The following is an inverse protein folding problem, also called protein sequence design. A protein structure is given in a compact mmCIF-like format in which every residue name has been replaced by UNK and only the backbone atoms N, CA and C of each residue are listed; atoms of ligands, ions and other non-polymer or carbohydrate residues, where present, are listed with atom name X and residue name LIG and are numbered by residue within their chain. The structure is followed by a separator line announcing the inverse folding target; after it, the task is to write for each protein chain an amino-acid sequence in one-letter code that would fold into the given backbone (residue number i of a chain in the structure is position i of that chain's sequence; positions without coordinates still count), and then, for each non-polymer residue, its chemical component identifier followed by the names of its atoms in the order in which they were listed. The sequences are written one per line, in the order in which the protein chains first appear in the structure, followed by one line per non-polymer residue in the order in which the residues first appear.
data_IF_952027451457
#
_entry.id   IF_952027451457
#
_cell.length_a   1.000
_cell.length_b   1.000
_cell.length_c   1.000
_cell.angle_alpha   90.00
_cell.angle_beta   90.00
_cell.angle_gamma   90.00
#
_symmetry.space_group_name_H-M   'P 1'
#
loop_
_entity.id
_entity.type
_entity.pdbx_description
1 polymer ?
#
# COMPACT_ATOMS: atom_id res chain seq x y z
N UNK A 1 5.33 7.47 3.33
CA UNK A 1 5.25 8.97 3.31
C UNK A 1 4.19 9.26 2.63
N UNK A 2 3.12 9.98 3.52
CA UNK A 2 2.17 9.78 3.29
C UNK A 2 1.49 11.56 2.45
N UNK A 3 0.15 10.98 2.15
CA UNK A 3 -0.14 12.50 1.88
C UNK A 3 -2.04 12.46 2.57
N UNK A 4 -1.90 13.46 3.31
CA UNK A 4 -3.14 13.88 4.01
C UNK A 4 -4.30 14.80 3.33
N UNK A 5 -5.66 13.66 3.74
CA UNK A 5 -6.98 14.48 2.85
C UNK A 5 -8.11 14.61 4.00
N UNK A 6 -8.70 15.84 3.90
CA UNK A 6 -9.72 15.87 5.29
C UNK A 6 -11.26 15.06 4.81
N UNK A 7 -11.40 14.77 3.28
CA UNK A 7 -12.53 14.37 2.62
C UNK A 7 -11.72 13.29 1.41
N UNK A 8 -12.70 12.50 1.41
CA UNK A 8 -12.46 11.28 -0.23
C UNK A 8 -13.06 12.24 -1.48
N UNK A 9 -12.38 12.22 -2.30
CA UNK A 9 -12.34 12.78 -3.94
C UNK A 9 -13.84 13.09 -4.12
N UNK A 10 -14.15 14.12 -4.84
CA UNK A 10 -15.72 14.60 -4.99
C UNK A 10 -16.53 14.25 -3.69
N UNK A 11 -16.27 14.60 -2.29
CA UNK A 11 -16.72 14.34 -1.48
C UNK A 11 -17.56 13.02 -1.45
N UNK A 12 -17.70 12.28 -1.97
CA UNK A 12 -17.93 10.63 -2.29
C UNK A 12 -17.36 10.37 -0.32
N UNK A 13 -18.57 9.17 -0.31
CA UNK A 13 -18.78 8.74 1.61
C UNK A 13 -17.91 7.32 1.52
N UNK A 14 -17.47 6.71 0.64
CA UNK A 14 -17.77 4.99 0.36
C UNK A 14 -16.66 4.86 -0.60
N UNK A 15 -15.64 3.89 -0.71
CA UNK A 15 -14.62 3.32 -2.16
C UNK A 15 -14.31 1.77 -1.62
N UNK A 16 -12.94 1.63 -2.48
CA UNK A 16 -12.26 0.55 -1.56
C UNK A 16 -10.86 1.16 -2.35
N UNK A 17 -10.19 0.11 -1.30
CA UNK A 17 -8.51 0.15 -1.33
C UNK A 17 -7.91 -0.82 -2.00
N UNK A 18 -6.96 -0.57 -3.51
CA UNK A 18 -6.20 -1.97 -3.46
C UNK A 18 -4.89 -2.75 -3.38
N UNK A 19 -4.43 -3.37 -3.13
CA UNK A 19 -3.32 -3.85 -2.47
C UNK A 19 -2.10 -3.53 -3.40
N UNK A 20 -1.28 -3.00 -2.79
CA UNK A 20 0.02 -2.92 -3.56
C UNK A 20 0.20 -3.93 -4.86
N UNK A 21 0.88 -4.10 -5.35
CA UNK A 21 1.17 -5.49 -6.58
C UNK A 21 2.31 -6.24 -6.19
N UNK A 22 3.19 -6.42 -4.88
CA UNK A 22 4.17 -6.44 -4.41
C UNK A 22 3.15 -8.14 -3.58
N UNK A 23 1.77 -7.40 -3.11
CA UNK A 23 0.97 -8.22 -2.25
C UNK A 23 0.04 -8.81 -3.09
N UNK A 24 -0.22 -8.70 -4.09
CA UNK A 24 -1.29 -9.36 -5.12
C UNK A 24 -0.97 -11.30 -4.87
N UNK A 25 -2.33 -11.74 -4.66
CA UNK A 25 -2.43 -12.93 -4.91
C UNK A 25 -1.55 -13.64 -6.28
N UNK A 26 -1.36 -14.96 -6.51
CA UNK A 26 -1.64 -15.79 -8.02
C UNK A 26 -3.31 -15.10 -8.97
N UNK A 27 -3.86 -14.97 -9.97
CA UNK A 27 -4.46 -15.00 -10.56
C UNK A 27 -5.30 -13.03 -9.92
N UNK A 28 -4.54 -12.45 -9.04
CA UNK A 28 -5.66 -11.42 -9.06
C UNK A 28 -4.60 -10.20 -9.93
N UNK A 29 -5.42 -9.43 -10.47
CA UNK A 29 -4.83 -8.57 -12.24
C UNK A 29 -3.68 -7.55 -11.10
N UNK A 30 -2.72 -7.53 -12.19
CA UNK A 30 -1.80 -6.22 -11.33
C UNK A 30 -2.47 -4.73 -11.75
N UNK A 31 -2.27 -3.87 -11.05
CA UNK A 31 -2.69 -2.81 -11.57
C UNK A 31 -1.57 -1.72 -12.15
N UNK A 32 -1.66 -1.15 -13.05
CA UNK A 32 -1.12 -0.15 -13.64
C UNK A 32 -1.30 1.51 -13.69
N UNK A 33 -0.51 2.02 -12.65
CA UNK A 33 -1.06 3.17 -12.90
C UNK A 33 -0.47 3.53 -13.90
N UNK A 34 -0.96 4.85 -14.83
CA UNK A 34 -0.18 5.49 -15.80
C UNK A 34 0.41 6.57 -16.08
N UNK A 35 -0.25 7.56 -14.88
CA UNK A 35 0.22 8.95 -14.78
C UNK A 35 -0.60 9.38 -13.28
N UNK A 36 0.45 10.23 -13.12
CA UNK A 36 0.01 10.80 -11.13
C UNK A 36 0.13 12.08 -11.07
N UNK A 37 -0.45 13.02 -10.52
CA UNK A 37 -0.76 14.73 -10.84
C UNK A 37 -0.98 14.87 -9.50
N UNK A 38 -0.03 15.57 -8.67
CA UNK A 38 0.07 16.32 -7.40
C UNK A 38 -1.36 16.43 -6.99
N UNK A 39 -2.07 16.71 -7.10
CA UNK A 39 -3.37 17.70 -6.93
C UNK A 39 -4.27 17.65 -8.31
N UNK A 40 -5.67 17.60 -8.14
CA UNK A 40 -6.63 17.43 -8.60
C UNK A 40 -6.28 18.30 -10.38
N UNK A 41 -6.46 17.52 -11.37
CA UNK A 41 -6.26 17.37 -12.83
C UNK A 41 -6.93 17.86 -13.60
N UNK A 42 -8.24 17.17 -13.51
CA UNK A 42 -9.44 17.55 -14.27
C UNK A 42 -9.45 16.12 -15.18
N UNK A 43 -8.88 15.02 -15.15
CA UNK A 43 -8.61 13.50 -15.86
C UNK A 43 -9.82 12.96 -16.37
N UNK A 44 -10.57 13.61 -16.67
CA UNK A 44 -12.12 13.02 -16.73
C UNK A 44 -11.95 13.68 -18.16
N UNK A 45 -11.50 14.91 -18.20
CA UNK A 45 -11.59 16.19 -19.69
C UNK A 45 -10.20 16.06 -20.20
N UNK A 46 -9.64 15.21 -20.06
CA UNK A 46 -7.91 15.16 -20.71
C UNK A 46 -7.87 14.07 -22.00
N UNK A 47 -7.15 14.27 -22.62
CA UNK A 47 -6.71 13.25 -23.74
C UNK A 47 -5.70 12.10 -23.08
N UNK A 48 -5.36 11.28 -23.63
CA UNK A 48 -4.49 10.14 -23.69
C UNK A 48 -4.63 9.06 -22.14
N UNK A 49 -6.04 8.47 -22.33
CA UNK A 49 -6.75 8.30 -20.95
C UNK A 49 -6.58 9.10 -19.64
N UNK A 50 -6.54 10.15 -20.07
CA UNK A 50 -7.04 11.29 -18.55
C UNK A 50 -4.78 11.96 -18.58
N UNK A 51 -3.75 11.60 -19.01
CA UNK A 51 -2.22 12.36 -18.38
C UNK A 51 -2.33 13.01 -19.39
N UNK A 52 -2.18 13.22 -20.48
CA UNK A 52 -2.42 14.94 -21.56
C UNK A 52 -3.06 15.81 -21.31
N UNK A 53 -3.39 16.32 -23.14
CA UNK A 53 -4.00 18.27 -22.65
C UNK A 53 -5.37 17.74 -22.53
N UNK A 54 -5.52 18.82 -21.95
CA UNK A 54 -6.86 19.23 -21.30
C UNK A 54 -7.58 19.50 -22.70
N UNK A 55 -8.70 18.87 -22.92
CA UNK A 55 -9.28 19.04 -23.87
C UNK A 55 -10.24 19.95 -24.32
N UNK A 56 -10.38 21.46 -23.95
CA UNK A 56 -10.49 22.79 -24.03
C UNK A 56 -9.67 23.40 -24.12
N UNK A 57 -8.32 23.28 -23.97
CA UNK A 57 -7.02 23.74 -23.85
C UNK A 57 -6.54 23.99 -25.50
N UNK A 58 -6.14 24.99 -26.39
CA UNK A 58 -5.15 25.56 -27.51
C UNK A 58 -3.83 24.37 -27.47
N UNK A 59 -2.98 24.71 -26.47
CA UNK A 59 -1.96 24.17 -25.94
C UNK A 59 -1.37 22.54 -25.99
N UNK A 60 -0.65 21.84 -26.58
CA UNK A 60 -0.45 20.80 -26.31
C UNK A 60 0.47 20.76 -25.20
N UNK A 61 0.58 20.50 -24.12
CA UNK A 61 0.96 20.06 -22.85
C UNK A 61 1.87 18.72 -22.59
N UNK A 62 2.90 19.39 -22.39
CA UNK A 62 4.13 18.24 -22.06
C UNK A 62 3.65 17.58 -20.53
N UNK A 63 4.33 16.26 -21.13
CA UNK A 63 4.37 15.41 -19.67
C UNK A 63 5.46 16.38 -18.58
N UNK A 64 5.54 16.07 -17.27
CA UNK A 64 6.36 16.77 -16.22
C UNK A 64 8.03 16.42 -17.01
N UNK A 65 8.01 15.06 -17.27
CA UNK A 65 9.60 14.86 -17.60
C UNK A 65 9.67 15.75 -19.13
N UNK A 66 9.22 15.77 -20.04
CA UNK A 66 8.99 16.55 -21.18
C UNK A 66 9.47 17.89 -20.88
N UNK A 67 8.62 18.61 -20.05
CA UNK A 67 8.97 19.67 -19.57
C UNK A 67 9.63 19.97 -18.63
N UNK A 68 10.86 19.15 -18.78
CA UNK A 68 12.09 19.48 -17.23
C UNK A 68 12.03 19.51 -15.97
N UNK A 69 10.37 19.05 -15.54
CA UNK A 69 10.31 19.49 -14.52
C UNK A 69 10.11 17.83 -13.79
N UNK A 70 11.58 17.43 -13.33
CA UNK A 70 11.53 16.14 -12.71
C UNK A 70 12.25 16.53 -10.48
N UNK A 71 11.53 17.63 -10.63
CA UNK A 71 11.58 17.87 -8.56
C UNK A 71 10.46 18.31 -7.83
N UNK A 72 10.41 18.12 -6.82
CA UNK A 72 9.12 18.46 -6.27
C UNK A 72 8.76 20.29 -6.47
N UNK A 73 9.80 20.63 -6.31
CA UNK A 73 10.60 22.29 -6.13
C UNK A 73 10.18 22.79 -7.55
N UNK A 74 10.53 22.10 -8.35
CA UNK A 74 10.48 22.28 -10.26
C UNK A 74 9.20 22.17 -10.16
N UNK A 75 7.90 21.36 -9.98
CA UNK A 75 6.57 20.92 -10.18
C UNK A 75 5.63 22.14 -9.25
N UNK A 76 6.33 22.18 -8.03
CA UNK A 76 5.30 23.94 -7.99
C UNK A 76 5.92 25.13 -8.13
N UNK A 77 7.27 25.07 -8.95
CA UNK A 77 7.40 26.52 -9.80
C UNK A 77 6.43 26.50 -10.85
N UNK A 78 6.57 25.25 -11.33
CA UNK A 78 5.71 25.28 -13.04
C UNK A 78 4.24 25.39 -12.66
N UNK A 79 3.50 25.04 -11.86
CA UNK A 79 2.07 25.07 -11.28
C UNK A 79 1.86 26.37 -11.04
N UNK A 80 2.43 26.75 -10.07
CA UNK A 80 2.50 28.56 -9.80
C UNK A 80 2.27 29.39 -11.34
N UNK A 81 3.81 28.73 -11.94
CA UNK A 81 3.80 29.44 -13.46
C UNK A 81 2.31 29.94 -14.27
N UNK A 82 1.75 28.56 -13.78
CA UNK A 82 0.04 28.46 -14.87
C UNK A 82 -0.87 28.81 -13.62
N UNK A 83 -0.65 29.47 -12.80
CA UNK A 83 -1.51 30.21 -11.92
C UNK A 83 -2.20 29.55 -10.82
N UNK A 84 -1.58 28.33 -10.60
CA UNK A 84 -2.21 27.05 -9.39
C UNK A 84 -3.46 27.04 -10.64
N UNK A 85 -3.69 26.55 -11.67
CA UNK A 85 -4.68 26.23 -12.68
C UNK A 85 -4.61 24.19 -12.46
N UNK A 86 -5.37 23.46 -12.12
CA UNK A 86 -5.42 22.68 -11.59
C UNK A 86 -5.50 22.07 -13.16
N UNK A 87 -6.07 22.39 -14.06
CA UNK A 87 -6.16 21.63 -15.76
C UNK A 87 -4.75 22.50 -16.95
N UNK A 88 -4.42 22.53 -16.24
CA UNK A 88 -2.57 23.39 -16.71
C UNK A 88 -1.44 23.15 -15.95
N UNK A 89 -1.51 22.09 -14.86
CA UNK A 89 -0.42 21.51 -14.04
C UNK A 89 0.70 20.46 -14.94
N UNK A 90 1.78 20.23 -15.38
CA UNK A 90 2.11 19.23 -15.91
C UNK A 90 1.74 17.78 -15.05
N UNK A 91 1.56 16.90 -15.81
CA UNK A 91 1.08 15.50 -15.00
C UNK A 91 2.21 14.43 -15.10
N UNK A 92 2.70 13.66 -14.16
CA UNK A 92 3.97 12.77 -14.24
C UNK A 92 3.85 11.18 -15.05
N UNK A 93 4.39 11.21 -15.96
CA UNK A 93 4.22 9.70 -16.90
C UNK A 93 4.77 8.68 -15.34
N UNK A 94 4.17 7.68 -15.55
CA UNK A 94 4.55 6.20 -14.88
C UNK A 94 4.47 5.07 -15.41
N UNK A 95 4.53 5.28 -16.23
CA UNK A 95 4.32 4.05 -17.62
C UNK A 95 6.22 4.34 -17.82
N UNK A 96 6.62 5.33 -18.71
CA UNK A 96 8.04 5.21 -19.21
C UNK A 96 9.24 5.75 -18.60
N UNK A 97 10.59 5.36 -18.64
CA UNK A 97 11.51 6.10 -18.18
C UNK A 97 12.06 7.09 -19.18
N UNK A 98 12.87 7.87 -18.38
CA UNK A 98 13.21 9.41 -18.93
C UNK A 98 14.58 9.62 -19.00
N UNK A 99 15.53 8.38 -19.62
CA UNK A 99 17.05 8.94 -18.83
C UNK A 99 17.27 8.03 -17.88
N UNK A 100 17.61 9.06 -16.99
CA UNK A 100 18.04 8.11 -15.58
C UNK A 100 16.67 8.71 -14.54
N UNK A 101 15.86 9.33 -14.84
CA UNK A 101 14.95 9.29 -13.66
C UNK A 101 13.70 8.78 -14.53
N UNK A 102 13.58 7.63 -13.57
CA UNK A 102 12.69 6.30 -13.97
C UNK A 102 10.83 6.82 -13.77
N UNK A 103 10.33 5.46 -13.65
CA UNK A 103 8.98 6.27 -13.29
C UNK A 103 8.51 5.50 -11.58
N UNK A 104 9.69 5.56 -10.86
CA UNK A 104 9.18 5.33 -9.51
C UNK A 104 9.83 6.71 -9.24
N UNK A 105 10.66 7.34 -9.78
CA UNK A 105 11.04 8.78 -9.72
C UNK A 105 9.73 9.53 -10.20
N UNK A 106 9.19 9.11 -11.09
CA UNK A 106 8.08 9.58 -11.29
C UNK A 106 6.79 10.49 -10.41
N UNK A 107 6.46 9.15 -10.03
CA UNK A 107 5.93 8.70 -8.64
C UNK A 107 5.75 9.61 -7.46
N UNK A 108 7.14 9.20 -7.33
CA UNK A 108 7.42 9.73 -5.87
C UNK A 108 7.59 11.26 -5.53
N UNK A 109 8.35 11.85 -6.95
CA UNK A 109 8.17 13.31 -6.89
C UNK A 109 6.31 13.89 -6.92
N UNK A 110 5.68 13.23 -7.46
CA UNK A 110 4.66 13.73 -7.53
C UNK A 110 3.82 13.10 -5.82
N UNK A 111 4.06 12.47 -5.56
CA UNK A 111 3.50 12.36 -4.22
C UNK A 111 4.68 13.76 -3.00
N UNK A 112 5.90 13.80 -3.48
CA UNK A 112 6.79 15.01 -2.87
C UNK A 112 6.06 16.57 -3.29
N UNK A 113 5.93 16.20 -4.35
CA UNK A 113 5.60 17.54 -5.35
C UNK A 113 4.30 18.52 -4.03
N UNK A 114 3.36 17.41 -3.64
CA UNK A 114 1.62 17.56 -3.33
C UNK A 114 2.40 18.35 -1.75
N UNK A 115 3.09 17.76 -1.01
CA UNK A 115 3.53 18.17 -0.05
C UNK A 115 3.77 20.23 0.35
N UNK A 116 4.06 20.30 -0.96
CA UNK A 116 4.24 21.35 -1.49
C UNK A 116 3.33 22.17 -1.34
N UNK A 117 2.11 22.18 -1.40
CA UNK A 117 0.46 22.45 -1.92
C UNK A 117 0.39 23.27 -0.43
N UNK A 118 0.32 22.94 0.63
CA UNK A 118 0.18 23.59 1.90
C UNK A 118 -1.36 23.77 2.11
N UNK A 119 -2.73 24.81 2.01
CA UNK A 119 -3.59 24.63 2.17
C UNK A 119 -4.26 23.93 1.45
N UNK A 120 -3.91 23.66 0.07
CA UNK A 120 -4.89 22.86 -1.20
C UNK A 120 -4.07 21.20 -0.55
N UNK A 121 -3.07 20.57 0.02
CA UNK A 121 -2.77 19.82 0.04
C UNK A 121 -4.31 18.52 0.82
N UNK A 122 -4.51 19.71 2.10
CA UNK A 122 -5.38 18.51 2.79
C UNK A 122 -6.95 18.64 1.95
N UNK A 123 -7.11 19.96 1.02
CA UNK A 123 -8.69 20.02 0.28
C UNK A 123 -8.83 19.33 -0.62
N UNK A 124 -7.62 19.27 -1.30
CA UNK A 124 -7.78 18.43 -2.59
C UNK A 124 -7.77 17.31 -2.81
N UNK A 125 -7.65 16.50 -3.68
CA UNK A 125 -6.97 14.92 -4.05
C UNK A 125 -5.90 15.41 -4.80
N UNK A 126 -5.21 14.19 -4.63
CA UNK A 126 -3.81 13.94 -5.46
C UNK A 126 -4.74 12.97 -6.86
N UNK A 127 -4.72 12.94 -8.12
CA UNK A 127 -4.84 11.96 -9.38
C UNK A 127 -4.29 11.16 -9.60
N UNK A 128 -4.41 9.86 -9.42
CA UNK A 128 -3.94 8.40 -10.10
C UNK A 128 -4.85 7.97 -11.23
N UNK A 129 -4.17 8.15 -12.44
CA UNK A 129 -4.55 7.22 -13.53
C UNK A 129 -4.48 6.05 -13.73
N UNK A 130 -5.19 5.11 -13.75
CA UNK A 130 -5.28 3.58 -13.66
C UNK A 130 -6.02 2.99 -15.04
N UNK A 131 -4.81 1.99 -15.91
CA UNK A 131 -5.40 1.11 -16.83
C UNK A 131 -6.93 0.99 -16.83
N UNK A 132 -7.76 0.78 -17.67
CA UNK A 132 -9.06 0.10 -17.44
C UNK A 132 -8.98 -0.87 -17.48
N UNK A 133 -8.93 -1.78 -16.66
CA UNK A 133 -9.20 -3.44 -16.81
C UNK A 133 -10.39 -3.96 -17.52
N UNK A 134 -10.28 -4.77 -17.76
CA UNK A 134 -11.33 -5.99 -18.58
C UNK A 134 -12.49 -6.08 -17.69
N UNK A 135 -13.99 -6.50 -18.32
CA UNK A 135 -14.67 -6.80 -17.73
C UNK A 135 -14.36 -8.49 -16.64
N UNK A 136 -15.13 -8.39 -15.53
CA UNK A 136 -15.23 -9.56 -14.85
C UNK A 136 -13.43 -9.99 -14.60
N UNK A 137 -12.74 -8.62 -13.93
CA UNK A 137 -10.99 -9.10 -13.70
C UNK A 137 -11.39 -9.29 -12.22
N UNK A 138 -10.57 -10.32 -12.13
CA UNK A 138 -9.84 -10.18 -10.14
C UNK A 138 -9.16 -9.24 -10.19
N UNK A 139 -10.01 -8.00 -9.48
CA UNK A 139 -9.21 -7.21 -8.91
C UNK A 139 -8.67 -7.37 -7.40
N UNK A 140 -7.38 -6.87 -6.98
CA UNK A 140 -6.40 -7.14 -6.14
C UNK A 140 -7.39 -6.23 -5.05
N UNK A 141 -8.77 -5.85 -4.40
CA UNK A 141 -9.41 -5.51 -3.79
C UNK A 141 -8.95 -5.99 -2.13
N UNK A 142 -8.56 -5.09 -1.43
CA UNK A 142 -7.76 -4.98 -0.28
C UNK A 142 -8.79 -4.52 1.00
N UNK A 143 -9.85 -3.63 0.94
CA UNK A 143 -11.03 -3.39 1.47
C UNK A 143 -11.53 -3.05 0.84
N UNK A 144 -13.28 -2.55 1.40
CA UNK A 144 -13.77 -1.74 0.93
C UNK A 144 -14.11 -0.70 2.14
N UNK A 145 -14.52 0.63 2.30
CA UNK A 145 -14.00 1.66 2.84
C UNK A 145 -15.22 2.27 3.04
N UNK A 146 -15.24 3.16 4.16
CA UNK A 146 -16.42 4.22 4.43
C UNK A 146 -15.97 5.20 5.08
N UNK A 147 -16.22 6.62 4.78
CA UNK A 147 -15.57 8.02 6.22
C UNK A 147 -16.52 8.10 7.09
N UNK A 148 -16.45 8.18 8.33
CA UNK A 148 -16.95 7.92 9.79
C UNK A 148 -16.12 8.80 10.31
N UNK A 149 -16.96 9.07 11.98
CA UNK A 149 -15.82 9.63 13.05
C UNK A 149 -15.43 8.05 13.86
N UNK A 150 -14.21 7.99 13.90
CA UNK A 150 -13.88 6.97 14.54
C UNK A 150 -14.26 6.48 15.74
N UNK A 151 -14.96 5.20 15.65
CA UNK A 151 -15.88 4.92 16.58
C UNK A 151 -17.38 5.31 17.05
N UNK A 152 -17.83 6.14 16.04
CA UNK A 152 -19.17 6.66 16.03
C UNK A 152 -19.48 6.75 14.37
N UNK A 153 -19.11 5.37 13.46
CA UNK A 153 -19.48 5.18 12.03
C UNK A 153 -21.20 5.63 11.67
N UNK A 154 -22.16 5.79 12.59
CA UNK A 154 -23.72 6.27 12.55
C UNK A 154 -23.77 7.90 13.37
N UNK A 155 -22.59 8.55 13.19
CA UNK A 155 -22.78 9.76 13.74
C UNK A 155 -23.22 11.01 13.01
N UNK A 156 -23.20 10.85 11.58
CA UNK A 156 -23.96 11.66 10.87
C UNK A 156 -25.11 10.63 9.51
N UNK A 157 -25.99 11.19 8.50
CA UNK A 157 -26.54 10.58 7.82
C UNK A 157 -25.35 10.76 6.45
N UNK A 158 -24.44 10.96 6.33
CA UNK A 158 -23.14 10.55 5.45
C UNK A 158 -22.63 9.43 5.63
N UNK A 159 -22.43 9.24 6.71
CA UNK A 159 -21.88 8.13 7.57
C UNK A 159 -22.31 6.66 7.28
N UNK A 160 -23.73 6.81 7.78
CA UNK A 160 -24.80 5.50 7.71
C UNK A 160 -24.88 5.30 6.08
N UNK A 161 -25.03 6.24 5.08
CA UNK A 161 -25.04 6.15 3.99
C UNK A 161 -23.97 5.32 3.28
N UNK A 162 -22.71 5.94 3.55
CA UNK A 162 -21.52 5.61 3.39
C UNK A 162 -21.27 4.11 3.27
N UNK A 163 -21.40 3.54 4.78
CA UNK A 163 -21.39 2.61 5.71
C UNK A 163 -22.12 1.33 4.64
N UNK A 164 -23.64 1.94 4.70
CA UNK A 164 -24.52 1.06 3.92
C UNK A 164 -23.93 0.49 2.38
N UNK A 165 -23.35 1.60 1.47
CA UNK A 165 -22.62 1.16 0.04
C UNK A 165 -21.87 0.06 0.36
N UNK A 166 -20.47 0.51 1.19
CA UNK A 166 -19.61 -0.35 1.56
C UNK A 166 -19.46 -1.91 1.84
N UNK A 167 -20.54 -2.08 2.48
CA UNK A 167 -21.53 -3.04 2.94
C UNK A 167 -21.93 -4.02 1.55
N UNK A 168 -22.72 -3.14 0.85
CA UNK A 168 -23.23 -3.27 -0.38
C UNK A 168 -22.50 -3.63 -1.57
N UNK A 169 -21.29 -3.17 -1.19
CA UNK A 169 -19.90 -3.31 -2.25
C UNK A 169 -19.42 -4.53 -2.10
N UNK A 170 -18.93 -5.14 -0.53
CA UNK A 170 -18.68 -6.13 -0.10
C UNK A 170 -19.73 -7.75 -0.04
N UNK A 171 -20.62 -7.02 -0.22
CA UNK A 171 -22.02 -8.34 -0.68
C UNK A 171 -21.90 -8.83 -1.98
N UNK A 172 -21.60 -7.61 -2.99
CA UNK A 172 -21.85 -8.30 -4.20
C UNK A 172 -20.66 -8.58 -4.42
N UNK A 173 -19.45 -8.29 -4.59
CA UNK A 173 -18.14 -8.57 -4.78
C UNK A 173 -17.88 -10.04 -3.77
N UNK A 174 -18.07 -10.66 -2.91
CA UNK A 174 -18.59 -11.84 -2.54
C UNK A 174 -19.11 -12.79 -3.37
N UNK A 175 -20.33 -12.17 -3.68
CA UNK A 175 -21.60 -12.87 -4.55
C UNK A 175 -20.78 -13.34 -5.79
N UNK A 176 -20.48 -12.04 -6.34
CA UNK A 176 -19.75 -12.16 -7.78
C UNK A 176 -18.50 -12.90 -7.92
N UNK A 177 -17.43 -12.83 -6.89
CA UNK A 177 -16.35 -14.11 -7.00
C UNK A 177 -16.96 -15.38 -6.26
N UNK A 178 -17.94 -15.90 -5.97
CA UNK A 178 -18.20 -17.36 -5.68
C UNK A 178 -18.78 -17.75 -7.04
N UNK A 179 -19.27 -16.79 -7.61
CA UNK A 179 -20.03 -17.41 -8.87
C UNK A 179 -18.58 -17.35 -10.14
N UNK A 180 -18.17 -16.70 -10.39
CA UNK A 180 -17.06 -16.15 -11.46
C UNK A 180 -15.77 -17.61 -10.90
N UNK A 181 -15.72 -17.26 -9.88
CA UNK A 181 -14.06 -18.24 -9.35
C UNK A 181 -14.55 -19.63 -8.34
N UNK A 182 -15.87 -19.77 -8.17
CA UNK A 182 -16.12 -21.41 -7.35
C UNK A 182 -16.13 -20.38 -5.63
N UNK A 183 -15.41 -19.62 -5.46
CA UNK A 183 -15.43 -19.22 -3.89
C UNK A 183 -15.50 -17.40 -3.70
N UNK A 184 -16.35 -17.68 -2.81
CA UNK A 184 -16.54 -16.02 -2.25
C UNK A 184 -15.87 -15.64 -1.70
N UNK A 185 -14.57 -14.15 -2.03
CA UNK A 185 -14.00 -13.40 -0.99
C UNK A 185 -14.25 -12.87 0.08
N UNK A 186 -13.88 -12.93 1.06
CA UNK A 186 -14.14 -12.47 2.29
C UNK A 186 -13.11 -10.68 1.98
N UNK A 187 -13.41 -9.75 1.69
CA UNK A 187 -12.98 -8.58 2.08
C UNK A 187 -13.55 -7.80 2.82
N UNK A 188 -13.16 -6.94 4.13
CA UNK A 188 -13.37 -6.05 5.00
C UNK A 188 -13.98 -5.45 4.41
N UNK A 189 -14.64 -4.35 5.32
CA UNK A 189 -15.66 -3.17 5.30
C UNK A 189 -14.63 -2.66 6.69
N UNK A 190 -14.07 -1.66 6.43
CA UNK A 190 -13.61 -0.38 7.41
C UNK A 190 -13.78 0.78 7.39
N UNK A 191 -14.22 1.56 8.38
CA UNK A 191 -14.28 2.79 8.70
C UNK A 191 -13.12 3.29 8.83
N UNK A 192 -12.77 4.38 8.02
CA UNK A 192 -11.75 5.36 7.29
C UNK A 192 -12.10 6.85 8.50
N UNK A 193 -11.33 7.29 9.26
CA UNK A 193 -11.46 8.71 9.84
C UNK A 193 -10.45 9.39 9.29
N UNK A 194 -10.90 10.23 8.12
CA UNK A 194 -10.15 11.32 7.99
C UNK A 194 -9.67 12.22 8.63
N UNK A 195 -8.17 12.70 8.64
CA UNK A 195 -7.95 13.65 9.25
C UNK A 195 -7.94 14.74 9.30
N UNK A 196 -8.10 15.84 10.53
CA UNK A 196 -8.42 17.19 9.68
C UNK A 196 -7.58 18.04 10.36
N UNK A 197 -6.24 17.83 9.97
CA UNK A 197 -5.18 18.61 9.79
C UNK A 197 -3.38 17.71 8.93
N UNK A 198 -3.00 18.61 8.11
CA UNK A 198 -1.75 17.45 7.72
C UNK A 198 -0.75 17.73 8.83
N UNK A 199 -1.17 17.23 10.17
CA UNK A 199 -0.55 16.91 11.30
C UNK A 199 -1.08 15.79 11.81
N UNK A 200 -2.32 15.19 11.40
CA UNK A 200 -2.93 14.35 11.87
C UNK A 200 -2.86 13.20 10.85
N UNK A 201 -3.26 11.97 11.15
CA UNK A 201 -3.23 10.47 10.53
C UNK A 201 -4.54 10.54 10.21
N UNK A 202 -4.95 9.55 8.83
CA UNK A 202 -6.02 8.80 9.06
C UNK A 202 -5.92 7.62 9.75
N UNK A 203 -7.02 7.53 10.57
CA UNK A 203 -7.57 5.88 11.03
C UNK A 203 -8.22 5.17 10.98
N UNK A 204 -7.35 3.97 10.25
CA UNK A 204 -8.39 2.57 9.80
C UNK A 204 -8.99 1.41 10.68
N UNK A 205 -10.39 1.59 11.25
CA UNK A 205 -11.27 0.71 12.16
C UNK A 205 -12.20 -0.40 11.45
N UNK A 206 -11.27 -1.63 11.80
CA UNK A 206 -12.13 -3.30 11.46
C UNK A 206 -13.39 -3.01 13.01
N UNK A 207 -14.45 -2.83 12.45
CA UNK A 207 -15.61 -3.26 13.12
C UNK A 207 -16.56 -4.52 12.82
N UNK A 208 -16.22 -5.62 13.69
CA UNK A 208 -17.65 -6.97 13.17
C UNK A 208 -19.11 -6.42 12.42
N UNK A 209 -19.36 -5.50 13.40
CA UNK A 209 -21.08 -5.16 13.57
C UNK A 209 -20.78 -4.54 12.17
N UNK A 210 -19.74 -4.32 11.06
CA UNK A 210 -19.72 -3.52 9.79
C UNK A 210 -20.14 -4.50 8.60
N UNK A 211 -19.74 -6.09 8.96
CA UNK A 211 -19.83 -6.80 7.78
C UNK A 211 -20.74 -7.69 7.11
N UNK A 212 -21.06 -7.31 6.49
CA UNK A 212 -22.74 -8.05 5.66
C UNK A 212 -22.10 -9.41 5.06
N UNK A 213 -21.12 -9.66 4.76
CA UNK A 213 -20.71 -10.80 4.41
C UNK A 213 -19.64 -11.04 5.69
N UNK A 214 -20.29 -12.86 6.73
CA UNK A 214 -18.85 -12.74 7.92
C UNK A 214 -18.04 -13.49 7.31
N UNK A 215 -16.76 -13.09 7.71
CA UNK A 215 -15.52 -13.64 7.18
C UNK A 215 -15.86 -15.44 7.78
N UNK A 216 -15.50 -15.90 6.33
CA UNK A 216 -15.92 -17.31 6.55
C UNK A 216 -15.29 -17.97 7.67
N UNK A 217 -15.22 -19.01 8.19
CA UNK A 217 -14.97 -19.92 8.67
C UNK A 217 -13.42 -19.26 9.63
N UNK A 218 -13.71 -18.51 10.77
CA UNK A 218 -12.44 -17.75 11.04
C UNK A 218 -11.54 -18.23 11.10
N UNK A 219 -10.94 -17.97 10.09
CA UNK A 219 -9.77 -18.74 9.06
C UNK A 219 -8.82 -19.32 9.48
N UNK A 220 -9.65 -20.91 9.45
CA UNK A 220 -9.24 -21.95 10.43
C UNK A 220 -7.38 -21.87 10.84
N UNK A 221 -6.79 -21.82 12.12
CA UNK A 221 -5.56 -21.87 11.69
C UNK A 221 -4.81 -20.18 12.02
N UNK A 222 -5.65 -19.21 11.96
CA UNK A 222 -5.49 -17.96 12.41
C UNK A 222 -5.52 -17.31 13.72
N UNK A 223 -4.16 -16.77 14.50
CA UNK A 223 -3.67 -16.80 15.36
C UNK A 223 -4.29 -15.35 16.08
N UNK A 224 -4.84 -15.24 17.09
CA UNK A 224 -5.17 -14.01 17.93
C UNK A 224 -4.38 -12.93 17.62
N UNK A 225 -2.50 -13.34 17.99
CA UNK A 225 -1.48 -12.80 17.64
C UNK A 225 -0.74 -12.92 17.46
N UNK A 226 0.27 -13.19 16.06
CA UNK A 226 1.60 -13.97 15.09
C UNK A 226 2.59 -13.66 16.11
N UNK A 227 3.00 -12.68 16.66
CA UNK A 227 4.55 -11.87 16.68
C UNK A 227 4.58 -11.30 18.21
N UNK A 228 5.21 -12.28 19.21
CA UNK A 228 4.70 -11.90 20.97
C UNK A 228 5.71 -10.59 21.01
N UNK A 229 7.02 -10.32 20.40
CA UNK A 229 7.88 -9.25 20.16
C UNK A 229 8.35 -8.97 19.07
N UNK A 230 8.48 -7.64 18.73
CA UNK A 230 10.01 -7.66 17.63
C UNK A 230 11.01 -6.64 18.18
N UNK A 231 12.10 -6.54 18.23
CA UNK A 231 13.55 -5.65 18.78
C UNK A 231 14.26 -5.36 17.88
N UNK A 232 14.48 -3.91 17.59
CA UNK A 232 16.18 -3.82 16.74
C UNK A 232 17.32 -3.73 17.51
N UNK A 233 18.61 -4.78 16.91
CA UNK A 233 19.88 -4.13 17.76
C UNK A 233 20.40 -3.96 16.41
N UNK A 234 20.64 -2.68 16.36
CA UNK A 234 21.75 -1.71 15.65
C UNK A 234 22.94 -2.06 15.51
N UNK A 235 24.13 -2.53 16.25
CA UNK A 235 24.91 -2.85 16.91
C UNK A 235 25.24 -4.66 16.42
N UNK A 236 24.33 -5.32 15.81
CA UNK A 236 24.60 -6.81 15.38
C UNK A 236 25.94 -6.89 14.25
N UNK A 237 26.85 -7.36 15.11
CA UNK A 237 28.33 -7.94 14.20
C UNK A 237 28.34 -9.23 13.21
N UNK A 238 28.37 -8.98 12.54
CA UNK A 238 27.92 -10.26 11.18
C UNK A 238 29.18 -11.00 11.46
N UNK A 239 29.59 -11.82 11.65
CA UNK A 239 30.98 -12.51 11.25
C UNK A 239 31.84 -13.49 10.24
N UNK A 240 30.60 -13.36 9.39
CA UNK A 240 31.26 -14.15 8.24
C UNK A 240 31.55 -12.32 7.22
N UNK A 241 30.78 -11.53 7.15
CA UNK A 241 30.90 -10.12 6.35
C UNK A 241 32.17 -9.30 7.72
N UNK A 242 32.09 -9.67 7.93
CA UNK A 242 32.87 -8.59 9.49
C UNK A 242 32.51 -7.18 9.05
N UNK A 243 30.93 -7.09 9.63
CA UNK A 243 30.57 -5.71 9.26
C UNK A 243 29.41 -5.58 10.86
N UNK A 244 28.90 -4.56 10.96
CA UNK A 244 27.86 -4.25 11.87
C UNK A 244 26.85 -3.72 10.95
N UNK A 245 25.66 -4.82 11.40
CA UNK A 245 24.47 -4.44 10.62
C UNK A 245 23.23 -3.93 11.40
N UNK A 246 22.10 -3.22 11.11
CA UNK A 246 21.10 -3.16 11.71
C UNK A 246 20.38 -5.29 11.88
N UNK A 247 19.86 -5.60 12.80
CA UNK A 247 18.99 -7.11 13.17
C UNK A 247 17.77 -6.75 13.63
N UNK A 248 16.61 -7.04 13.16
CA UNK A 248 15.65 -7.24 13.96
C UNK A 248 15.17 -8.76 14.68
N UNK A 249 15.64 -8.82 15.54
CA UNK A 249 14.82 -9.93 16.63
C UNK A 249 13.60 -10.19 16.72
N UNK A 250 12.86 -11.57 16.33
CA UNK A 250 11.52 -11.70 16.32
C UNK A 250 11.03 -12.78 17.34
N UNK A 251 10.24 -12.17 18.00
CA UNK A 251 9.65 -13.49 19.19
C UNK A 251 8.26 -13.69 18.52
N UNK A 252 8.20 -15.21 17.84
CA UNK A 252 6.55 -15.42 17.58
C UNK A 252 5.95 -16.43 18.91
N UNK A 253 4.62 -16.12 18.53
CA UNK A 253 3.73 -16.81 19.61
C UNK A 253 3.40 -18.64 19.63
N UNK A 254 3.28 -18.91 20.51
CA UNK A 254 3.52 -20.02 19.89
C UNK A 254 2.32 -20.33 18.65
N UNK A 255 1.43 -19.49 18.71
CA UNK A 255 0.50 -20.04 17.49
C UNK A 255 1.19 -19.61 16.22
N UNK A 256 2.11 -18.31 16.11
CA UNK A 256 2.60 -17.64 14.85
C UNK A 256 3.81 -18.79 14.76
N UNK A 257 4.83 -20.02 15.24
CA UNK A 257 5.10 -20.74 15.16
C UNK A 257 4.45 -21.63 13.84
N UNK A 258 3.38 -21.77 14.39
CA UNK A 258 3.00 -23.15 13.51
C UNK A 258 1.93 -22.78 12.67
N UNK A 259 1.99 -21.71 12.01
CA UNK A 259 1.24 -21.05 10.95
C UNK A 259 1.62 -21.84 9.34
N UNK A 260 0.21 -21.77 8.77
CA UNK A 260 0.47 -22.82 7.21
C UNK A 260 1.09 -21.84 6.74
N UNK A 261 1.24 -21.60 5.22
CA UNK A 261 2.01 -21.12 4.17
C UNK A 261 1.18 -19.87 4.02
N UNK A 262 -0.48 -19.80 4.00
CA UNK A 262 -1.43 -19.04 3.44
C UNK A 262 -1.59 -17.87 4.41
N UNK A 263 -0.73 -18.09 6.00
CA UNK A 263 -0.83 -17.25 7.15
C UNK A 263 0.80 -16.51 7.21
N UNK A 264 1.50 -16.76 6.50
CA UNK A 264 2.72 -15.93 6.46
C UNK A 264 2.48 -14.35 6.19
N UNK A 265 1.85 -13.90 5.42
CA UNK A 265 1.81 -12.84 4.71
C UNK A 265 0.89 -12.00 5.84
N UNK A 266 -0.18 -12.50 6.51
CA UNK A 266 -0.80 -11.81 7.85
C UNK A 266 0.18 -11.93 9.22
N UNK A 267 0.99 -12.58 9.34
CA UNK A 267 2.14 -12.46 10.45
C UNK A 267 3.20 -11.82 9.80
N UNK A 268 3.60 -11.43 8.42
CA UNK A 268 4.91 -10.55 8.25
C UNK A 268 4.00 -8.95 8.10
N UNK A 269 2.81 -9.48 8.34
CA UNK A 269 2.41 -7.67 7.98
C UNK A 269 1.91 -7.32 10.17
N UNK A 270 1.24 -7.92 10.83
CA UNK A 270 1.53 -8.12 12.16
C UNK A 270 3.28 -7.38 12.61
N UNK A 271 4.25 -8.19 12.18
CA UNK A 271 5.53 -7.99 12.49
C UNK A 271 6.25 -6.78 12.05
N UNK A 272 4.91 -6.58 10.62
CA UNK A 272 5.43 -5.05 10.29
C UNK A 272 5.14 -3.69 10.84
N UNK A 273 4.20 -3.99 11.47
CA UNK A 273 3.30 -2.95 12.28
C UNK A 273 4.16 -2.66 13.92
N UNK A 274 4.60 -3.71 14.31
CA UNK A 274 5.50 -3.32 15.36
C UNK A 274 6.96 -2.85 15.12
N UNK A 275 7.45 -3.20 14.18
CA UNK A 275 8.91 -3.00 13.67
C UNK A 275 9.40 -1.69 12.78
N UNK A 276 7.53 -1.39 11.93
CA UNK A 276 8.13 -0.70 10.81
C UNK A 276 8.56 1.29 11.31
N UNK A 277 8.78 1.45 12.29
CA UNK A 277 8.80 2.75 13.13
C UNK A 277 10.55 3.26 12.93
N UNK A 278 11.44 1.89 12.33
CA UNK A 278 12.88 2.09 12.33
C UNK A 278 13.46 2.46 11.31
N UNK A 279 14.78 3.72 11.13
CA UNK A 279 14.83 3.29 9.74
C UNK A 279 15.33 2.57 8.91
N UNK A 280 15.89 1.21 9.30
CA UNK A 280 16.63 0.38 8.87
C UNK A 280 15.00 -0.58 8.71
N UNK A 281 14.04 -0.33 8.89
CA UNK A 281 12.47 -0.85 7.94
C UNK A 281 12.44 -0.28 6.82
N UNK A 282 12.10 -1.08 5.75
CA UNK A 282 12.41 -0.44 4.26
C UNK A 282 10.96 -2.26 3.15
N UNK A 283 9.92 -1.82 3.26
CA UNK A 283 9.00 -2.59 2.56
C UNK A 283 9.15 -2.62 1.10
N UNK A 284 9.43 -1.59 0.40
CA UNK A 284 9.62 -1.19 -0.55
C UNK A 284 10.70 -1.63 -1.64
N UNK A 285 11.82 -2.12 -0.73
CA UNK A 285 13.31 -2.33 -1.50
C UNK A 285 13.60 -3.93 -0.50
N UNK A 286 13.31 -4.11 1.01
CA UNK A 286 14.15 -4.87 1.84
C UNK A 286 12.84 -5.51 2.34
N UNK A 287 11.93 -5.13 2.54
CA UNK A 287 10.86 -6.04 2.64
C UNK A 287 10.54 -7.61 2.04
N UNK A 288 11.46 -7.96 0.72
CA UNK A 288 11.14 -9.11 0.29
C UNK A 288 12.49 -9.79 1.10
N UNK A 289 13.69 -9.53 0.84
CA UNK A 289 14.18 -10.11 2.14
C UNK A 289 14.10 -10.81 3.64
N UNK A 290 13.60 -9.67 4.27
CA UNK A 290 13.15 -9.45 5.54
C UNK A 290 11.80 -10.63 5.39
N UNK A 291 10.95 -10.44 4.52
CA UNK A 291 9.85 -11.54 4.35
C UNK A 291 10.60 -12.66 4.64
N UNK A 292 11.37 -13.01 3.20
CA UNK A 292 12.06 -14.12 2.63
C UNK A 292 12.41 -15.15 3.88
N UNK A 293 13.51 -13.96 4.70
CA UNK A 293 14.06 -15.31 6.32
C UNK A 293 13.43 -15.22 7.17
N UNK A 294 12.11 -14.48 7.18
CA UNK A 294 10.64 -14.57 8.16
C UNK A 294 9.91 -15.79 7.73
N UNK A 295 9.42 -15.84 6.17
CA UNK A 295 9.07 -17.32 5.52
C UNK A 295 9.95 -18.66 5.91
N UNK A 296 11.35 -18.27 5.46
CA UNK A 296 12.13 -19.56 6.00
C UNK A 296 12.05 -20.03 7.15
N UNK A 297 12.16 -19.53 8.08
CA UNK A 297 12.27 -19.85 9.54
C UNK A 297 10.67 -20.35 9.80
N UNK A 298 9.30 -19.94 9.50
CA UNK A 298 7.64 -20.73 9.48
C UNK A 298 7.97 -21.40 9.32
N UNK A 299 8.58 -21.68 7.71
CA UNK A 299 7.93 -23.02 6.63
C UNK A 299 8.95 -23.69 7.01
N UNK A 300 10.42 -23.89 7.76
CA UNK A 300 11.67 -24.53 8.14
C UNK A 300 11.50 -25.13 9.67
N UNK A 301 10.76 -25.70 10.24
CA UNK A 301 10.76 -26.34 12.21
C UNK A 301 12.62 -26.80 12.07
N UNK A 302 12.76 -27.71 11.39
CA UNK A 302 14.03 -28.28 11.52
C UNK A 302 15.44 -27.33 11.94
N UNK A 303 14.81 -26.35 11.31
CA UNK A 303 16.13 -25.04 11.18
C UNK A 303 15.21 -23.95 12.41
N UNK A 304 14.44 -24.07 12.72
CA UNK A 304 13.61 -22.53 13.27
C UNK A 304 13.40 -23.52 15.41
N UNK A 305 13.11 -24.35 15.22
CA UNK A 305 11.79 -25.04 16.62
C UNK A 305 12.75 -25.21 17.73
N UNK A 306 14.42 -24.89 17.51
CA UNK A 306 14.86 -25.34 18.63
C UNK A 306 15.43 -23.25 19.30
N UNK A 307 14.60 -22.34 18.00
CA UNK A 307 14.77 -20.62 18.44
C UNK A 307 14.08 -20.16 19.27
N UNK A 308 14.07 -19.01 20.43
CA UNK A 308 13.33 -18.90 20.65
C UNK A 308 12.62 -17.52 20.15
N UNK A 309 14.15 -16.82 19.35
CA UNK A 309 14.18 -15.80 18.25
C UNK A 309 14.75 -15.90 17.28
N UNK A 310 14.10 -15.31 15.94
CA UNK A 310 14.91 -15.33 14.78
C UNK A 310 15.30 -14.13 14.40
N UNK A 311 16.29 -13.83 13.83
CA UNK A 311 17.33 -12.73 13.45
C UNK A 311 16.95 -12.22 12.20
N UNK A 312 15.97 -11.26 11.44
CA UNK A 312 16.09 -10.89 10.23
C UNK A 312 17.01 -9.51 10.23
N UNK A 313 18.10 -9.58 9.15
CA UNK A 313 18.67 -8.55 8.51
C UNK A 313 17.98 -7.87 7.37
N UNK A 314 17.95 -6.59 7.13
CA UNK A 314 17.70 -6.14 6.33
C UNK A 314 18.90 -6.37 4.91
N UNK A 315 19.76 -5.80 5.41
CA UNK A 315 21.23 -5.73 4.74
C UNK A 315 21.49 -7.34 3.65
N UNK A 316 20.45 -8.70 4.08
CA UNK A 316 20.60 -9.43 3.44
C UNK A 316 20.10 -9.55 2.15
N UNK A 317 20.74 -9.87 1.15
CA UNK A 317 20.24 -10.41 -0.27
C UNK A 317 18.49 -11.20 -0.45
N UNK A 318 17.72 -10.78 -1.35
CA UNK A 318 16.69 -11.81 -1.39
C UNK A 318 17.12 -12.68 -1.95
N UNK A 319 16.96 -14.21 -1.83
CA UNK A 319 17.33 -15.51 -2.71
C UNK A 319 16.15 -16.28 -2.58
N UNK A 320 15.69 -17.30 -3.15
CA UNK A 320 14.35 -18.13 -3.37
C UNK A 320 14.33 -18.77 -2.22
N UNK A 321 13.30 -19.33 -1.89
CA UNK A 321 13.21 -20.38 -0.72
C UNK A 321 13.97 -21.70 -0.89
N UNK A 322 14.04 -22.22 -1.73
CA UNK A 322 14.96 -23.13 -1.73
C UNK A 322 16.73 -22.78 -1.12
N UNK A 323 16.97 -21.74 -1.69
CA UNK A 323 18.35 -21.39 -1.03
C UNK A 323 18.52 -20.74 0.34
N UNK A 324 17.73 -19.54 0.39
CA UNK A 324 17.48 -19.39 1.65
C UNK A 324 17.49 -20.84 2.99
N UNK A 325 16.76 -22.02 2.65
CA UNK A 325 16.71 -22.73 3.27
C UNK A 325 17.92 -23.62 3.79
N UNK A 326 19.31 -23.79 2.21
CA UNK A 326 20.16 -24.25 2.18
C UNK A 326 21.32 -23.80 3.00
N UNK A 327 20.81 -22.11 3.09
CA UNK A 327 21.91 -21.34 3.91
C UNK A 327 21.23 -21.31 5.38
N UNK A 328 20.13 -21.96 5.72
CA UNK A 328 20.03 -21.76 6.87
C UNK A 328 18.86 -20.55 7.45
N UNK A 329 18.04 -20.36 6.77
CA UNK A 329 17.03 -19.31 6.72
C UNK A 329 18.35 -17.65 7.31
N UNK A 330 19.81 -17.77 6.74
CA UNK A 330 20.57 -16.76 6.90
C UNK A 330 21.36 -16.44 5.34
N UNK A 331 20.73 -16.04 4.64
CA UNK A 331 21.39 -15.54 3.44
C UNK A 331 22.47 -15.28 3.31
N UNK A 332 23.75 -15.42 2.80
CA UNK A 332 24.94 -15.09 2.82
C UNK A 332 25.02 -13.30 2.25
N UNK A 333 25.67 -12.62 3.37
CA UNK A 333 25.36 -10.98 2.35
C UNK A 333 26.72 -10.99 1.88
N UNK A 334 26.82 -10.49 0.50
CA UNK A 334 27.82 -10.61 -0.77
C UNK A 334 28.46 -8.80 -0.42
#
# INVERSE_FOLDING_TARGET
MDSEYQDLGLLKNNGFVLKPNDFIAPGELKVKTLCMAPVDAWTDNRTDAGCADYKASAEVEKTCQEAGVKTPAAWLANYRSVGNDHRKQCIFDTVKDCGSFNKADAFNAAIEARKLIKDEEIKTQTEARLAVWPDNSNLPILAWIYTGIKGRPDADGKSFAGRTLAQDDQRRWSEDTQIRLGKGAFIPVIDMKMPASTADDATFTYLPGDQKVPPGDADKGSCDSYIEKAEWNNNYYEPVAKKTIPSLQVTPTACGRTIGPEKTDVAFAELALKAANHPSWNLDRMGTSMRRQFVCHVATPSIAAGKETWNLEPDRPYVSQAEAVAQGCNPQLK
#
